data_IF_053527478949
#
_entry.id   IF_053527478949
#
_cell.length_a   1.000
_cell.length_b   1.000
_cell.length_c   1.000
_cell.angle_alpha   90.00
_cell.angle_beta   90.00
_cell.angle_gamma   90.00
#
_symmetry.space_group_name_H-M   'P 1'
#
loop_
_entity.id
_entity.type
_entity.pdbx_description
1 polymer ?
#
# COMPACT_ATOMS: atom_id res chain seq x y z
N UNK A 1 20.97 17.13 -44.72
CA UNK A 1 21.52 16.63 -43.50
C UNK A 1 21.57 15.44 -43.10
N UNK A 2 22.60 14.74 -42.99
CA UNK A 2 22.38 13.22 -42.85
C UNK A 2 22.21 13.26 -41.42
N UNK A 3 21.11 12.69 -40.95
CA UNK A 3 20.58 12.10 -39.83
C UNK A 3 21.68 10.92 -39.11
N UNK A 4 22.11 10.72 -38.22
CA UNK A 4 23.01 9.90 -37.36
C UNK A 4 22.39 9.55 -35.91
N UNK A 5 22.34 7.79 -35.90
CA UNK A 5 22.18 7.53 -34.49
C UNK A 5 23.12 6.52 -34.03
N UNK A 6 23.41 6.59 -32.61
CA UNK A 6 24.00 5.74 -32.20
C UNK A 6 23.85 5.40 -30.74
N UNK A 7 24.53 3.86 -30.22
CA UNK A 7 24.25 3.43 -29.06
C UNK A 7 24.69 3.64 -27.74
N UNK A 8 24.22 3.94 -27.03
CA UNK A 8 24.64 4.64 -25.57
C UNK A 8 25.31 3.52 -25.17
N UNK A 9 25.95 3.74 -24.00
CA UNK A 9 26.42 2.77 -22.77
C UNK A 9 25.46 1.45 -22.46
N UNK A 10 23.87 2.26 -22.45
CA UNK A 10 22.80 0.67 -22.25
C UNK A 10 22.56 -0.16 -23.38
N UNK A 11 23.85 0.28 -24.58
CA UNK A 11 22.67 -0.23 -25.96
C UNK A 11 21.39 0.21 -26.29
N UNK A 12 20.90 1.08 -26.01
CA UNK A 12 19.60 2.11 -26.31
C UNK A 12 20.50 3.16 -27.97
N UNK A 13 19.52 2.81 -28.68
CA UNK A 13 19.52 3.75 -29.80
C UNK A 13 18.77 5.02 -29.88
N UNK A 14 20.04 6.04 -29.94
CA UNK A 14 19.94 7.42 -29.36
C UNK A 14 20.11 8.31 -31.21
N UNK A 15 18.71 9.12 -31.48
CA UNK A 15 18.91 9.61 -32.21
C UNK A 15 17.83 9.84 -33.23
N UNK A 16 17.23 10.86 -33.64
CA UNK A 16 18.31 11.20 -35.10
C UNK A 16 19.28 12.58 -34.47
N UNK A 17 20.40 12.51 -34.73
CA UNK A 17 20.69 13.63 -34.34
C UNK A 17 21.80 14.41 -35.45
N UNK A 18 22.71 15.65 -35.69
CA UNK A 18 23.21 15.83 -36.51
C UNK A 18 25.01 15.39 -36.54
N UNK A 19 25.27 15.20 -37.57
CA UNK A 19 26.97 14.70 -37.35
C UNK A 19 27.68 15.98 -36.68
N UNK A 20 27.50 16.91 -36.70
CA UNK A 20 28.12 18.38 -35.75
C UNK A 20 27.92 17.93 -34.57
N UNK A 21 26.35 17.51 -34.06
CA UNK A 21 26.26 16.99 -32.72
C UNK A 21 26.76 15.57 -32.23
N UNK A 22 26.89 15.11 -33.05
CA UNK A 22 27.87 13.24 -32.35
C UNK A 22 29.40 14.28 -32.76
N UNK A 23 29.49 14.72 -33.38
CA UNK A 23 31.32 15.26 -33.24
C UNK A 23 31.06 16.07 -31.51
N UNK A 24 30.31 16.72 -30.95
CA UNK A 24 30.12 17.37 -29.61
C UNK A 24 30.22 16.21 -28.68
N UNK A 25 29.25 15.51 -28.70
CA UNK A 25 29.17 14.05 -27.82
C UNK A 25 30.33 13.92 -27.94
N UNK A 26 31.46 13.30 -28.64
CA UNK A 26 32.36 12.64 -28.99
C UNK A 26 33.63 13.47 -27.91
N UNK A 27 33.62 14.85 -28.29
CA UNK A 27 34.53 15.80 -28.05
C UNK A 27 34.28 16.47 -26.21
N UNK A 28 33.24 16.03 -25.77
CA UNK A 28 32.57 15.96 -24.55
C UNK A 28 32.74 14.91 -23.26
N UNK A 29 33.54 13.59 -24.29
CA UNK A 29 34.01 12.46 -23.61
C UNK A 29 32.00 11.64 -23.43
N UNK A 30 31.27 11.92 -23.67
CA UNK A 30 29.90 11.39 -23.67
C UNK A 30 29.79 9.76 -24.18
N UNK A 31 30.94 9.62 -25.50
CA UNK A 31 30.60 8.65 -26.22
C UNK A 31 31.85 8.59 -26.76
N UNK A 32 32.44 7.44 -26.70
CA UNK A 32 33.87 6.74 -26.94
C UNK A 32 34.06 6.53 -28.72
N UNK A 33 35.19 6.11 -28.89
CA UNK A 33 35.49 6.09 -30.13
C UNK A 33 35.08 4.40 -30.72
N UNK A 34 34.44 3.66 -29.46
CA UNK A 34 34.08 2.15 -29.86
C UNK A 34 32.93 2.37 -29.71
N UNK A 35 31.93 3.23 -29.56
CA UNK A 35 30.09 3.72 -29.72
C UNK A 35 30.31 3.33 -31.23
N UNK A 36 28.80 2.61 -31.41
CA UNK A 36 28.62 1.84 -32.48
C UNK A 36 27.63 3.17 -33.05
N UNK A 37 27.86 3.45 -33.93
CA UNK A 37 26.93 4.73 -34.90
C UNK A 37 26.50 4.26 -36.06
N UNK A 38 25.32 4.57 -36.26
CA UNK A 38 24.59 4.45 -37.51
C UNK A 38 23.94 5.35 -38.57
N UNK A 39 23.88 5.34 -39.58
CA UNK A 39 22.85 6.03 -40.55
C UNK A 39 22.46 5.80 -41.99
N UNK A 40 21.24 6.46 -42.30
CA UNK A 40 20.61 5.66 -43.88
C UNK A 40 21.86 5.48 -44.62
N UNK A 41 21.75 4.63 -45.39
CA UNK A 41 22.74 3.60 -46.27
C UNK A 41 24.01 3.44 -45.78
N UNK A 42 24.47 3.08 -44.63
CA UNK A 42 24.77 1.76 -44.07
C UNK A 42 24.63 -0.08 -43.78
N UNK A 43 25.14 -0.61 -44.13
CA UNK A 43 24.23 -1.74 -44.10
C UNK A 43 24.10 -2.40 -42.62
N UNK A 44 25.33 -2.08 -41.56
CA UNK A 44 25.49 -2.47 -40.30
C UNK A 44 25.74 -1.31 -39.55
N UNK A 45 25.32 -1.46 -38.39
CA UNK A 45 26.16 -0.36 -37.37
C UNK A 45 28.03 -0.78 -37.00
N UNK A 46 28.44 0.77 -37.35
CA UNK A 46 29.78 0.72 -37.38
C UNK A 46 30.71 1.55 -36.24
N UNK A 47 31.48 1.18 -35.86
CA UNK A 47 32.06 2.22 -35.01
C UNK A 47 32.37 3.64 -35.11
N UNK A 48 32.53 4.61 -34.00
CA UNK A 48 32.15 6.45 -34.39
C UNK A 48 33.65 6.42 -34.75
N UNK A 49 34.87 5.52 -34.84
CA UNK A 49 36.20 5.93 -35.43
C UNK A 49 36.20 5.50 -36.75
N UNK A 50 35.73 4.60 -37.47
CA UNK A 50 35.40 3.81 -38.13
C UNK A 50 35.24 5.11 -39.49
N UNK A 51 34.28 5.69 -38.66
CA UNK A 51 33.15 6.64 -39.40
C UNK A 51 33.72 8.35 -38.99
N UNK A 52 34.53 8.67 -38.25
CA UNK A 52 35.39 9.69 -37.86
C UNK A 52 35.91 11.15 -38.59
N UNK A 53 36.98 10.19 -40.24
CA UNK A 53 37.23 10.66 -40.79
C UNK A 53 35.60 11.29 -41.76
N UNK A 54 34.82 10.59 -41.82
CA UNK A 54 33.73 11.14 -42.66
C UNK A 54 32.70 12.50 -42.23
N UNK A 55 33.02 12.18 -40.58
CA UNK A 55 32.13 12.96 -39.93
C UNK A 55 32.78 14.64 -39.87
N UNK A 56 33.90 14.42 -39.68
CA UNK A 56 34.83 15.43 -39.54
C UNK A 56 34.85 16.09 -40.40
N UNK A 57 34.74 15.61 -41.73
CA UNK A 57 34.57 16.21 -42.79
C UNK A 57 33.21 17.69 -42.90
N UNK A 58 32.20 16.60 -42.49
CA UNK A 58 30.37 17.13 -42.51
C UNK A 58 30.80 17.97 -41.49
N UNK A 59 31.33 18.20 -40.06
CA UNK A 59 31.57 19.20 -38.52
C UNK A 59 31.96 20.78 -39.55
N UNK A 60 32.89 21.01 -40.24
CA UNK A 60 33.25 21.92 -41.01
C UNK A 60 32.30 23.22 -41.67
N UNK A 61 30.87 21.96 -41.72
CA UNK A 61 30.27 22.95 -42.46
C UNK A 61 28.74 23.83 -42.15
N UNK A 62 28.76 23.52 -40.82
CA UNK A 62 27.53 23.91 -40.27
C UNK A 62 27.14 25.55 -39.87
N UNK A 63 26.25 26.04 -39.65
CA UNK A 63 26.45 27.35 -39.33
C UNK A 63 26.78 28.28 -37.71
N UNK A 64 27.14 29.01 -37.67
CA UNK A 64 27.60 29.42 -36.55
C UNK A 64 25.95 28.91 -35.44
N UNK A 65 26.27 28.81 -34.53
CA UNK A 65 24.77 28.45 -33.41
C UNK A 65 24.65 30.03 -33.18
N UNK A 66 23.34 30.73 -33.21
CA UNK A 66 23.06 31.84 -32.83
C UNK A 66 23.29 32.46 -31.31
N UNK A 67 24.46 33.91 -31.30
CA UNK A 67 24.79 33.94 -30.16
C UNK A 67 23.84 34.61 -29.52
N UNK A 68 23.40 34.24 -28.45
CA UNK A 68 22.35 34.52 -27.73
C UNK A 68 22.76 36.43 -27.41
N UNK A 69 22.27 37.04 -27.78
CA UNK A 69 22.21 38.77 -27.68
C UNK A 69 20.87 38.58 -26.21
N UNK A 70 21.57 39.27 -24.29
CA UNK A 70 20.87 39.82 -23.97
C UNK A 70 20.17 41.46 -24.07
N UNK A 71 18.76 41.38 -24.45
CA UNK A 71 18.25 42.75 -24.26
C UNK A 71 18.21 43.26 -23.36
N UNK A 72 18.97 44.49 -23.27
CA UNK A 72 18.73 45.15 -22.12
C UNK A 72 17.51 46.06 -21.90
N UNK A 73 17.27 45.25 -20.30
CA UNK A 73 15.67 45.35 -19.81
C UNK A 73 15.75 47.47 -19.47
N UNK A 74 15.37 48.10 -20.13
CA UNK A 74 14.95 49.79 -20.02
C UNK A 74 14.33 50.04 -18.35
N UNK A 75 15.03 51.18 -17.77
CA UNK A 75 14.78 51.37 -16.32
C UNK A 75 13.38 51.48 -16.54
N UNK A 76 12.88 51.16 -15.10
CA UNK A 76 11.19 51.38 -14.40
C UNK A 76 11.74 53.14 -14.39
N UNK A 77 9.99 53.46 -14.66
CA UNK A 77 9.81 54.94 -14.58
C UNK A 77 9.77 55.04 -12.38
N UNK A 78 10.45 55.74 -11.89
CA UNK A 78 9.88 56.02 -11.01
C UNK A 78 8.64 55.81 -10.16
N UNK A 79 8.05 55.69 -8.81
CA UNK A 79 7.23 55.56 -8.32
C UNK A 79 5.91 56.51 -8.27
N UNK A 80 4.95 56.63 -8.24
CA UNK A 80 3.97 57.91 -8.58
C UNK A 80 3.63 57.95 -6.70
N UNK A 81 3.38 59.56 -6.55
CA UNK A 81 3.15 60.06 -5.48
C UNK A 81 2.58 59.63 -4.70
N UNK A 82 1.97 58.32 -4.09
CA UNK A 82 1.04 57.36 -3.77
C UNK A 82 2.01 56.82 -2.53
N UNK A 83 3.32 56.41 -2.17
CA UNK A 83 3.39 56.03 -1.27
C UNK A 83 3.92 56.42 -0.34
N UNK A 84 3.38 57.36 0.76
CA UNK A 84 3.28 57.89 1.64
C UNK A 84 4.10 56.50 2.39
N UNK A 85 5.58 57.11 3.24
CA UNK A 85 5.97 56.02 4.10
C UNK A 85 5.54 55.73 5.09
N UNK A 86 5.20 54.66 5.54
CA UNK A 86 4.68 54.28 6.84
C UNK A 86 5.33 54.49 8.53
N UNK A 87 4.64 54.99 9.14
CA UNK A 87 4.81 55.66 10.07
C UNK A 87 5.86 55.19 11.19
N UNK A 88 6.98 55.33 11.80
CA UNK A 88 7.87 54.65 12.39
C UNK A 88 7.49 54.28 13.38
N UNK A 89 7.72 52.90 13.45
CA UNK A 89 7.13 51.77 14.33
C UNK A 89 6.60 50.26 13.79
N UNK A 90 6.79 50.44 11.99
CA UNK A 90 6.18 48.99 12.05
C UNK A 90 7.26 48.59 11.01
N UNK A 91 8.62 48.44 11.78
CA UNK A 91 9.83 48.11 10.84
C UNK A 91 9.56 46.25 10.92
N UNK A 92 9.40 45.98 11.68
CA UNK A 92 9.52 43.99 11.02
C UNK A 92 7.55 43.32 11.77
N UNK A 93 7.27 42.86 10.75
CA UNK A 93 6.19 41.46 11.04
C UNK A 93 6.84 40.09 10.42
N UNK A 94 6.82 39.24 10.82
CA UNK A 94 7.37 37.99 10.47
C UNK A 94 6.08 37.33 9.39
N UNK A 95 6.82 37.02 8.46
CA UNK A 95 6.11 36.41 7.22
C UNK A 95 5.23 35.41 7.63
N UNK A 96 5.05 35.08 8.66
CA UNK A 96 4.22 33.48 8.96
C UNK A 96 2.77 33.64 9.22
N UNK A 97 2.14 34.69 9.23
CA UNK A 97 0.69 35.21 9.23
C UNK A 97 0.41 36.17 9.05
N UNK A 98 0.17 35.81 7.63
CA UNK A 98 -0.71 36.53 6.62
C UNK A 98 -1.31 35.68 5.74
N UNK A 99 -2.69 34.86 6.30
CA UNK A 99 -4.11 34.10 6.12
C UNK A 99 -3.82 34.70 4.26
N UNK A 100 -3.17 34.11 3.81
CA UNK A 100 -3.41 34.38 2.30
C UNK A 100 -5.17 33.27 2.20
N UNK A 101 -6.44 34.10 2.26
CA UNK A 101 -7.38 34.27 1.64
C UNK A 101 -7.27 33.32 0.25
N UNK A 102 -7.76 32.20 0.33
CA UNK A 102 -7.51 31.19 -0.63
C UNK A 102 -8.34 32.05 -2.03
N UNK A 103 -7.47 32.97 -3.53
CA UNK A 103 -7.84 32.62 -4.59
C UNK A 103 -8.44 31.48 -5.24
N UNK A 104 -8.91 31.41 -5.81
CA UNK A 104 -9.86 30.26 -6.66
C UNK A 104 -8.72 30.29 -7.58
N UNK A 105 -8.32 28.87 -7.88
CA UNK A 105 -7.20 28.40 -8.78
C UNK A 105 -8.21 28.29 -10.02
N UNK A 106 -8.18 29.51 -10.66
CA UNK A 106 -8.56 29.45 -11.85
C UNK A 106 -7.10 30.08 -13.10
N UNK A 107 -6.52 29.03 -13.89
CA UNK A 107 -5.70 29.45 -14.88
C UNK A 107 -4.29 28.45 -14.18
N UNK A 108 -4.66 27.35 -14.80
CA UNK A 108 -3.16 26.24 -14.58
C UNK A 108 -1.83 27.09 -14.75
N UNK A 109 -0.88 26.99 -13.76
CA UNK A 109 0.26 27.65 -13.73
C UNK A 109 1.11 27.07 -14.60
N UNK A 110 1.35 28.02 -15.96
CA UNK A 110 2.62 27.28 -16.58
C UNK A 110 3.62 26.80 -16.38
N UNK A 111 3.80 25.58 -16.07
CA UNK A 111 4.80 24.64 -15.29
C UNK A 111 6.29 25.61 -15.82
N UNK A 112 6.68 25.90 -14.41
CA UNK A 112 8.26 26.41 -14.18
C UNK A 112 8.93 25.60 -15.30
N UNK A 113 9.88 25.31 -16.23
CA UNK A 113 10.84 24.71 -16.55
C UNK A 113 12.01 24.31 -15.59
N UNK A 114 12.08 24.89 -14.37
CA UNK A 114 12.99 24.63 -13.73
C UNK A 114 12.06 23.35 -12.19
N UNK A 115 10.91 23.21 -12.49
CA UNK A 115 10.33 22.31 -11.25
C UNK A 115 10.77 21.05 -11.17
N UNK A 116 11.73 20.69 -10.21
CA UNK A 116 11.75 19.34 -9.95
C UNK A 116 11.00 18.43 -10.12
N UNK A 117 11.50 17.38 -11.32
CA UNK A 117 10.25 16.07 -11.20
C UNK A 117 9.63 15.97 -10.08
N UNK A 118 8.15 15.69 -10.14
CA UNK A 118 7.38 15.83 -8.94
C UNK A 118 7.42 14.16 -9.17
N UNK A 119 8.21 12.91 -8.96
CA UNK A 119 7.49 11.68 -8.93
C UNK A 119 6.45 11.54 -7.90
N UNK A 120 5.26 11.93 -8.19
CA UNK A 120 3.56 11.23 -7.73
C UNK A 120 4.19 9.85 -6.51
N UNK A 121 4.34 10.34 -5.59
CA UNK A 121 4.49 9.63 -4.62
C UNK A 121 3.40 9.05 -4.17
N UNK A 122 3.00 7.83 -4.40
CA UNK A 122 1.59 6.87 -4.95
C UNK A 122 1.65 6.68 -3.42
N UNK A 123 0.42 7.55 -2.87
CA UNK A 123 0.22 7.69 -1.58
C UNK A 123 -0.55 6.69 -1.08
N UNK A 124 -0.50 5.89 -0.48
CA UNK A 124 -0.31 4.27 -0.22
C UNK A 124 -1.94 4.07 0.44
N UNK A 125 -2.97 5.26 0.79
CA UNK A 125 -4.06 5.34 0.81
C UNK A 125 -5.21 5.94 -0.97
N UNK A 126 -4.18 5.78 -2.01
CA UNK A 126 -5.20 6.00 -2.96
C UNK A 126 -6.02 5.00 -3.74
N UNK A 127 -7.49 5.02 -3.24
CA UNK A 127 -8.21 4.10 -3.71
C UNK A 127 -8.55 4.49 -5.06
N UNK A 128 -8.58 3.21 -5.95
CA UNK A 128 -8.46 3.33 -7.31
C UNK A 128 -10.05 2.90 -7.80
N UNK A 129 -10.71 3.05 -8.34
CA UNK A 129 -11.53 2.92 -8.56
C UNK A 129 -11.92 2.26 -10.44
N UNK A 130 -12.61 1.83 -10.75
CA UNK A 130 -13.42 1.44 -12.27
C UNK A 130 -12.33 -0.14 -12.60
N UNK A 131 -11.80 -0.45 -11.90
CA UNK A 131 -11.70 -2.26 -11.89
C UNK A 131 -12.27 -2.84 -11.45
N UNK A 132 -11.82 -4.42 -11.59
CA UNK A 132 -12.27 -5.76 -11.41
C UNK A 132 -12.08 -5.42 -9.90
N UNK A 133 -13.05 -6.28 -9.20
CA UNK A 133 -13.12 -6.11 -7.46
C UNK A 133 -12.95 -7.86 -7.50
N UNK A 134 -12.04 -8.40 -6.81
CA UNK A 134 -11.64 -10.03 -6.46
C UNK A 134 -12.68 -9.95 -5.26
N UNK A 135 -13.55 -10.45 -4.75
CA UNK A 135 -14.19 -10.69 -3.30
C UNK A 135 -13.74 -11.95 -2.90
N UNK A 136 -13.17 -12.09 -1.97
CA UNK A 136 -13.06 -12.94 -1.09
C UNK A 136 -13.87 -13.95 -0.34
N UNK A 137 -14.16 -15.15 -1.04
CA UNK A 137 -15.29 -15.95 -0.34
C UNK A 137 -15.06 -17.02 0.86
N UNK A 138 -15.88 -17.61 1.21
CA UNK A 138 -15.71 -18.36 2.28
C UNK A 138 -14.18 -19.29 2.81
N UNK A 139 -14.05 -19.34 1.92
CA UNK A 139 -12.81 -20.77 2.07
C UNK A 139 -11.80 -19.72 2.28
N UNK A 140 -11.55 -19.01 2.12
CA UNK A 140 -10.08 -17.92 2.31
C UNK A 140 -10.59 -16.98 3.59
N UNK A 141 -11.55 -16.42 3.92
CA UNK A 141 -12.16 -16.07 5.16
C UNK A 141 -11.96 -17.36 6.17
N UNK A 142 -12.29 -18.15 6.24
CA UNK A 142 -12.33 -19.78 7.03
C UNK A 142 -10.57 -19.81 7.14
N UNK A 143 -9.66 -20.29 6.13
CA UNK A 143 -8.05 -20.48 6.45
C UNK A 143 -7.56 -19.20 7.08
N UNK A 144 -7.85 -17.73 7.34
CA UNK A 144 -7.69 -16.70 7.68
C UNK A 144 -8.04 -16.87 9.63
N UNK A 145 -9.62 -16.98 9.43
CA UNK A 145 -9.95 -17.35 11.02
C UNK A 145 -9.18 -18.75 11.31
N UNK A 146 -8.75 -19.54 10.86
CA UNK A 146 -7.91 -20.56 11.68
C UNK A 146 -6.45 -19.65 12.22
N UNK A 147 -5.55 -19.13 11.13
CA UNK A 147 -4.28 -18.71 10.85
C UNK A 147 -4.66 -17.64 12.16
N UNK A 148 -5.59 -16.91 12.22
CA UNK A 148 -5.59 -16.01 13.61
C UNK A 148 -6.30 -16.29 14.88
N UNK A 149 -6.90 -17.21 14.61
CA UNK A 149 -7.29 -17.89 15.89
C UNK A 149 -6.18 -18.72 16.69
N UNK A 150 -4.93 -18.87 15.73
CA UNK A 150 -3.65 -19.84 16.26
C UNK A 150 -3.01 -18.86 17.28
N UNK A 151 -2.87 -17.59 16.54
CA UNK A 151 -2.31 -16.63 16.66
C UNK A 151 -2.63 -15.57 18.16
N UNK A 152 -4.06 -15.61 17.92
CA UNK A 152 -4.94 -14.85 19.34
C UNK A 152 -4.64 -15.72 20.74
N UNK A 153 -5.38 -17.24 20.26
CA UNK A 153 -5.03 -18.27 21.16
C UNK A 153 -3.79 -18.55 22.18
N UNK A 154 -2.77 -18.49 21.30
CA UNK A 154 -1.52 -18.54 21.59
C UNK A 154 -1.15 -16.96 22.35
N UNK A 155 -1.14 -16.01 22.24
CA UNK A 155 -1.64 -14.97 22.77
C UNK A 155 -1.98 -14.60 24.15
N UNK A 156 -3.41 -15.34 24.07
CA UNK A 156 -4.19 -15.19 25.29
C UNK A 156 -3.51 -16.13 26.10
N UNK A 157 -3.36 -17.87 25.58
CA UNK A 157 -2.25 -18.94 26.45
C UNK A 157 -1.21 -17.88 27.29
N UNK A 158 -0.45 -17.52 26.65
CA UNK A 158 0.66 -16.73 27.38
C UNK A 158 0.20 -15.53 28.85
N UNK A 159 -1.20 -15.06 28.00
CA UNK A 159 -1.56 -14.11 29.31
C UNK A 159 -2.14 -14.68 30.38
N UNK A 160 -2.97 -15.83 30.19
CA UNK A 160 -3.68 -16.74 31.20
C UNK A 160 -2.33 -17.18 31.62
N UNK A 161 -1.20 -17.57 31.49
CA UNK A 161 -0.42 -18.24 32.57
C UNK A 161 0.12 -17.00 33.10
N UNK A 162 0.40 -15.85 32.40
CA UNK A 162 0.76 -15.05 33.61
C UNK A 162 0.26 -14.22 34.58
N UNK A 163 -0.84 -14.14 34.15
CA UNK A 163 -2.39 -13.68 34.82
C UNK A 163 -2.85 -14.65 35.76
N UNK A 164 -2.85 -15.48 35.45
CA UNK A 164 -3.52 -17.04 36.53
C UNK A 164 -2.66 -17.34 37.03
N UNK A 165 -1.33 -17.40 36.37
CA UNK A 165 -0.61 -18.16 37.92
C UNK A 165 -0.10 -16.69 38.69
N UNK A 166 0.03 -15.57 38.69
CA UNK A 166 0.21 -14.49 39.50
C UNK A 166 -1.05 -14.21 40.39
N UNK A 167 -2.10 -14.44 39.94
CA UNK A 167 -3.39 -14.33 41.12
C UNK A 167 -3.42 -15.48 41.47
N UNK A 168 -3.37 -16.73 40.70
CA UNK A 168 -3.51 -18.09 41.61
C UNK A 168 -2.57 -17.91 42.77
N UNK A 169 -1.16 -17.80 42.36
CA UNK A 169 -0.05 -17.48 43.16
C UNK A 169 -0.71 -16.53 44.62
N UNK A 170 -1.35 -15.84 44.04
CA UNK A 170 -0.78 -14.86 45.52
C UNK A 170 -2.55 -15.25 46.17
N UNK A 171 -3.12 -15.86 45.66
CA UNK A 171 -4.67 -16.39 46.42
C UNK A 171 -4.12 -17.28 47.05
N UNK A 172 -3.73 -18.24 46.37
CA UNK A 172 -3.00 -19.55 47.04
C UNK A 172 -2.65 -19.16 48.78
N UNK A 173 -1.62 -18.21 48.90
CA UNK A 173 -0.63 -17.33 49.89
C UNK A 173 -1.52 -16.95 50.68
N UNK A 174 -2.84 -15.77 50.43
CA UNK A 174 -3.46 -15.25 51.11
C UNK A 174 -5.07 -15.82 51.81
N UNK A 175 -4.92 -17.01 51.49
CA UNK A 175 -6.10 -18.33 51.76
C UNK A 175 -7.26 -17.92 51.41
N UNK A 176 -7.27 -17.03 50.66
CA UNK A 176 -8.74 -16.31 50.08
C UNK A 176 -9.22 -17.28 49.17
N UNK A 177 -9.63 -18.72 48.97
CA UNK A 177 -10.07 -19.07 47.95
C UNK A 177 -11.57 -20.15 47.54
N UNK A 178 -11.95 -19.16 48.04
CA UNK A 178 -13.93 -19.05 48.10
C UNK A 178 -13.82 -19.41 46.31
N UNK A 179 -15.01 -20.38 46.00
CA UNK A 179 -15.13 -20.86 44.85
C UNK A 179 -15.85 -19.49 44.02
N UNK A 180 -16.50 -18.49 44.95
CA UNK A 180 -17.28 -17.23 44.20
C UNK A 180 -16.39 -16.76 43.91
N UNK A 181 -14.93 -16.53 44.51
CA UNK A 181 -13.80 -15.71 44.19
C UNK A 181 -12.59 -15.95 43.05
N UNK A 182 -12.72 -17.17 43.04
CA UNK A 182 -12.17 -17.78 41.69
C UNK A 182 -12.66 -17.53 40.78
N UNK A 183 -14.31 -17.50 40.52
CA UNK A 183 -15.31 -17.41 39.58
C UNK A 183 -15.35 -16.54 39.36
N UNK A 184 -15.43 -15.16 40.26
CA UNK A 184 -15.05 -13.91 39.92
C UNK A 184 -14.36 -13.49 38.90
N UNK A 185 -13.13 -14.15 39.04
CA UNK A 185 -11.59 -13.71 38.93
C UNK A 185 -11.69 -14.04 37.47
N UNK A 186 -12.26 -15.46 37.30
CA UNK A 186 -12.05 -16.02 35.81
C UNK A 186 -12.88 -15.03 35.04
N UNK A 187 -14.15 -14.76 35.40
CA UNK A 187 -15.33 -13.89 34.40
C UNK A 187 -14.19 -12.57 33.75
N UNK A 188 -13.47 -11.99 35.27
CA UNK A 188 -12.63 -10.65 35.12
C UNK A 188 -11.86 -11.10 33.90
N UNK A 189 -11.25 -12.04 33.89
CA UNK A 189 -9.87 -12.70 32.67
C UNK A 189 -10.52 -13.10 31.42
N UNK A 190 -11.98 -13.65 31.42
CA UNK A 190 -12.32 -13.90 30.24
C UNK A 190 -12.56 -12.36 29.36
N UNK A 191 -13.86 -11.61 30.43
CA UNK A 191 -13.80 -9.83 29.73
C UNK A 191 -12.64 -9.30 29.20
N UNK A 192 -11.74 -9.50 29.93
CA UNK A 192 -10.26 -8.45 29.61
C UNK A 192 -9.86 -9.77 28.13
N UNK A 193 -9.82 -10.92 28.40
CA UNK A 193 -9.27 -11.41 26.82
C UNK A 193 -10.73 -11.23 26.13
N UNK A 194 -11.40 -11.12 25.92
CA UNK A 194 -12.91 -10.49 25.37
C UNK A 194 -12.36 -9.59 24.42
N UNK A 195 -11.78 -8.27 25.30
CA UNK A 195 -11.75 -6.95 25.26
C UNK A 195 -10.43 -6.66 24.22
N UNK A 196 -9.28 -7.51 24.91
CA UNK A 196 -8.24 -7.67 23.80
C UNK A 196 -8.70 -8.09 22.69
N UNK A 197 -9.25 -9.50 22.38
CA UNK A 197 -9.67 -9.74 21.35
C UNK A 197 -9.96 -9.15 20.38
N UNK A 198 -10.80 -8.05 20.70
CA UNK A 198 -12.08 -7.11 20.28
C UNK A 198 -11.00 -6.12 19.94
N UNK A 199 -10.06 -5.45 20.41
CA UNK A 199 -9.12 -4.84 20.03
C UNK A 199 -7.83 -5.01 19.22
N UNK A 200 -7.56 -6.26 19.29
CA UNK A 200 -6.62 -6.67 18.11
C UNK A 200 -7.39 -6.68 16.94
N UNK A 201 -8.55 -7.06 16.55
CA UNK A 201 -9.35 -7.62 15.35
C UNK A 201 -9.57 -6.11 14.78
N UNK A 202 -9.74 -5.07 15.53
CA UNK A 202 -10.61 -3.35 15.15
C UNK A 202 -9.29 -2.69 14.67
N UNK A 203 -7.64 -3.18 15.25
CA UNK A 203 -6.89 -2.17 15.58
C UNK A 203 -6.30 -2.68 14.04
N UNK A 204 -6.24 -3.95 13.20
CA UNK A 204 -5.76 -4.84 12.49
C UNK A 204 -6.70 -3.97 11.21
N UNK A 205 -7.64 -4.64 11.84
CA UNK A 205 -8.67 -3.76 10.28
C UNK A 205 -8.26 -2.58 9.96
N UNK A 206 -8.06 -1.55 11.02
CA UNK A 206 -8.08 0.11 10.75
C UNK A 206 -6.67 0.50 10.53
N UNK A 207 -5.67 -0.70 10.38
CA UNK A 207 -4.19 -0.36 10.34
C UNK A 207 -4.20 0.18 8.83
N UNK A 208 -2.94 0.11 8.45
CA UNK A 208 -2.52 0.46 6.88
C UNK A 208 -2.35 -0.50 6.66
N UNK A 209 -2.26 -1.79 6.78
CA UNK A 209 -2.47 -3.60 6.25
C UNK A 209 -3.62 -3.89 5.94
N UNK A 210 -4.77 -2.92 6.91
CA UNK A 210 -6.30 -3.40 6.65
C UNK A 210 -6.66 -5.14 6.78
N UNK A 211 -5.58 -5.53 7.25
CA UNK A 211 -6.02 -7.20 7.69
C UNK A 211 -5.26 -7.37 8.43
N UNK A 212 -5.15 -8.47 9.50
CA UNK A 212 -5.15 -9.37 10.45
C UNK A 212 -3.90 -10.15 9.96
N UNK A 213 -2.70 -10.89 10.45
CA UNK A 213 -2.12 -11.45 10.33
C UNK A 213 -2.11 -12.80 9.20
N UNK A 214 -3.42 -13.64 9.34
CA UNK A 214 -4.09 -14.96 9.21
C UNK A 214 -4.55 -13.89 7.63
N UNK A 215 -5.45 -12.93 7.90
CA UNK A 215 -5.78 -12.32 6.13
C UNK A 215 -4.72 -12.02 5.32
N UNK A 216 -3.38 -11.51 6.01
CA UNK A 216 -2.52 -11.19 5.18
C UNK A 216 -1.79 -12.34 4.71
N UNK A 217 -1.69 -12.96 5.35
CA UNK A 217 -1.37 -15.31 4.99
C UNK A 217 -1.92 -15.38 3.86
N UNK A 218 -3.35 -14.80 3.32
CA UNK A 218 -3.90 -15.40 2.57
C UNK A 218 -3.80 -14.93 1.54
N UNK A 219 -3.77 -13.61 1.50
CA UNK A 219 -4.08 -12.31 0.49
C UNK A 219 -4.72 -11.96 0.33
N UNK A 220 -5.84 -11.62 1.50
CA UNK A 220 -7.20 -10.81 1.76
C UNK A 220 -7.08 -9.87 2.50
N UNK A 221 -7.52 -8.46 2.37
CA UNK A 221 -7.99 -7.18 3.43
C UNK A 221 -9.76 -7.03 3.29
N UNK A 222 -9.73 -6.19 4.69
CA UNK A 222 -11.04 -5.24 5.00
C UNK A 222 -10.76 -3.94 4.67
N UNK A 223 -11.98 -3.55 3.31
CA UNK A 223 -11.86 -2.35 3.30
C UNK A 223 -13.76 -1.80 3.37
N UNK A 224 -13.66 -0.33 3.23
CA UNK A 224 -15.35 -0.40 3.36
C UNK A 224 -15.84 -0.40 1.57
N UNK A 225 -16.76 -0.51 1.24
CA UNK A 225 -17.77 -0.30 0.12
C UNK A 225 -17.25 0.49 -1.05
N UNK A 226 -16.72 1.73 -0.45
CA UNK A 226 -15.96 2.44 -1.13
C UNK A 226 -14.22 1.98 -1.75
N UNK A 227 -13.71 1.24 -0.67
CA UNK A 227 -12.85 0.28 -1.03
C UNK A 227 -11.42 0.98 -0.12
N UNK A 228 -12.03 2.35 0.64
CA UNK A 228 -11.63 2.61 1.93
C UNK A 228 -11.22 1.97 2.93
N UNK A 229 -9.66 2.62 3.67
CA UNK A 229 -9.32 1.65 4.96
C UNK A 229 -10.93 1.98 6.19
N UNK A 230 -10.93 1.12 7.23
CA UNK A 230 -12.22 0.99 8.15
C UNK A 230 -12.10 2.10 9.03
N UNK A 231 -12.63 2.74 9.56
CA UNK A 231 -12.07 3.56 11.11
C UNK A 231 -11.89 2.44 12.04
N UNK A 232 -11.83 2.88 13.28
CA UNK A 232 -11.17 2.12 14.37
C UNK A 232 -12.37 1.26 15.27
N UNK A 233 -13.72 2.62 15.44
CA UNK A 233 -14.81 2.40 16.39
C UNK A 233 -15.52 1.36 15.24
N UNK A 234 -16.08 1.65 13.91
CA UNK A 234 -16.28 0.77 12.99
C UNK A 234 -15.65 -1.42 13.08
N UNK A 235 -14.26 -0.65 13.14
CA UNK A 235 -13.56 -1.95 13.41
C UNK A 235 -14.20 -2.83 14.80
N UNK A 236 -14.70 -2.21 15.67
CA UNK A 236 -14.87 -2.49 17.00
C UNK A 236 -16.36 -3.15 16.81
N UNK A 237 -17.66 -2.09 16.22
CA UNK A 237 -18.65 -2.93 15.64
C UNK A 237 -18.65 -3.71 15.08
N UNK A 238 -18.00 -4.03 14.27
CA UNK A 238 -17.55 -5.21 13.01
C UNK A 238 -17.31 -6.56 13.72
N UNK A 239 -16.59 -6.20 15.17
CA UNK A 239 -16.10 -7.51 15.76
C UNK A 239 -17.37 -7.95 16.73
N UNK A 240 -18.37 -6.92 17.32
CA UNK A 240 -19.10 -7.56 18.09
C UNK A 240 -20.14 -8.07 17.00
N UNK A 241 -20.54 -7.57 15.85
CA UNK A 241 -21.21 -7.76 14.98
C UNK A 241 -20.82 -9.58 14.35
N UNK A 242 -19.46 -9.54 14.39
CA UNK A 242 -18.91 -11.20 14.35
C UNK A 242 -19.35 -12.37 15.49
N UNK A 243 -19.14 -11.23 16.41
CA UNK A 243 -19.98 -12.07 17.62
C UNK A 243 -21.10 -12.89 17.55
N UNK A 244 -21.70 -11.46 17.37
CA UNK A 244 -23.78 -11.83 16.97
C UNK A 244 -23.60 -12.81 15.80
N UNK A 245 -22.93 -13.02 14.84
CA UNK A 245 -22.98 -13.74 13.84
C UNK A 245 -22.55 -15.24 13.95
N UNK A 246 -21.57 -15.18 14.97
CA UNK A 246 -21.21 -16.75 15.47
C UNK A 246 -21.95 -17.06 16.18
N UNK A 247 -22.93 -16.03 17.37
CA UNK A 247 -24.17 -17.04 18.86
C UNK A 247 -25.42 -17.71 17.36
N UNK A 248 -25.80 -17.31 16.11
CA UNK A 248 -26.46 -17.44 15.32
C UNK A 248 -26.37 -18.94 14.62
N UNK A 249 -24.98 -19.54 15.51
CA UNK A 249 -24.48 -21.03 14.87
C UNK A 249 -23.99 -20.94 13.33
N UNK A 250 -23.40 -19.51 13.29
CA UNK A 250 -22.20 -18.91 12.76
C UNK A 250 -22.95 -18.70 11.10
N UNK A 251 -24.33 -19.00 10.79
CA UNK A 251 -24.90 -18.82 9.73
C UNK A 251 -24.66 -17.75 8.79
N UNK A 252 -24.12 -16.29 9.95
CA UNK A 252 -23.74 -15.37 9.20
C UNK A 252 -22.18 -15.17 8.60
N UNK A 253 -21.57 -16.49 9.04
CA UNK A 253 -20.37 -16.63 8.16
C UNK A 253 -20.83 -17.43 6.70
N UNK A 254 -21.21 -18.37 7.04
CA UNK A 254 -21.91 -19.43 5.75
C UNK A 254 -22.50 -18.21 4.84
N UNK A 255 -23.32 -17.04 4.85
CA UNK A 255 -23.60 -16.07 4.06
C UNK A 255 -22.96 -15.26 2.90
N UNK A 256 -21.32 -15.70 3.31
CA UNK A 256 -20.47 -15.07 2.28
C UNK A 256 -20.02 -15.93 1.35
N UNK A 257 -20.49 -17.23 1.60
CA UNK A 257 -20.55 -18.17 0.27
C UNK A 257 -21.61 -18.30 -0.53
N UNK A 258 -22.72 -17.38 -0.46
CA UNK A 258 -23.84 -17.39 -1.14
C UNK A 258 -24.08 -15.73 -1.89
N UNK A 259 -23.72 -15.05 -0.91
CA UNK A 259 -24.07 -13.56 -1.57
C UNK A 259 -23.48 -13.31 -2.83
N UNK A 260 -24.18 -12.14 -3.69
CA UNK A 260 -23.29 -12.32 -4.52
C UNK A 260 -21.85 -11.26 -4.50
N UNK A 261 -21.68 -10.61 -3.47
CA UNK A 261 -20.49 -9.77 -3.37
C UNK A 261 -19.54 -10.67 -2.08
N UNK A 262 -20.11 -11.87 -1.55
CA UNK A 262 -19.49 -12.49 -0.79
C UNK A 262 -19.21 -11.93 0.73
N UNK A 263 -20.47 -11.22 1.36
CA UNK A 263 -20.44 -10.40 2.28
C UNK A 263 -21.02 -11.64 3.48
N UNK A 264 -20.28 -11.22 4.43
CA UNK A 264 -21.30 -12.15 5.91
C UNK A 264 -22.10 -11.02 6.46
N UNK A 265 -22.82 -11.22 7.58
CA UNK A 265 -23.93 -10.56 7.90
C UNK A 265 -23.40 -9.49 9.01
N UNK A 266 -22.12 -9.64 9.36
CA UNK A 266 -21.24 -8.48 10.50
C UNK A 266 -20.59 -7.69 9.42
N UNK A 267 -20.25 -8.08 7.99
CA UNK A 267 -19.58 -7.24 6.77
C UNK A 267 -20.78 -6.08 6.46
N UNK A 268 -22.77 -7.28 6.35
CA UNK A 268 -23.52 -5.84 6.01
C UNK A 268 -23.66 -4.82 6.84
N UNK A 269 -23.46 -5.28 8.22
CA UNK A 269 -23.73 -4.34 9.28
C UNK A 269 -23.34 -3.08 9.67
N UNK A 270 -21.91 -3.59 8.92
CA UNK A 270 -20.99 -2.80 9.42
C UNK A 270 -20.61 -2.08 7.65
N UNK A 271 -21.22 -2.01 7.03
CA UNK A 271 -20.97 -1.79 5.55
C UNK A 271 -18.96 -2.17 5.48
N UNK A 272 -19.00 -2.98 5.24
CA UNK A 272 -17.82 -3.53 4.89
C UNK A 272 -17.46 -4.46 3.77
N UNK A 273 -16.47 -4.93 3.48
CA UNK A 273 -16.16 -5.93 2.00
C UNK A 273 -14.96 -6.27 2.49
N UNK A 274 -14.79 -7.88 2.39
CA UNK A 274 -13.18 -8.47 1.99
C UNK A 274 -13.14 -8.54 0.83
N UNK A 275 -11.71 -8.22 0.43
CA UNK A 275 -11.14 -8.14 -1.06
C UNK A 275 -9.59 -8.59 -1.06
N UNK A 276 -9.11 -9.18 -2.29
CA UNK A 276 -8.27 -9.57 -2.43
C UNK A 276 -7.66 -8.44 -2.06
N UNK A 277 -5.67 -8.59 -1.42
CA UNK A 277 -5.24 -7.26 -1.30
C UNK A 277 -4.76 -6.20 -2.46
N UNK A 278 -4.44 -6.67 -3.70
CA UNK A 278 -4.45 -5.92 -4.68
C UNK A 278 -5.76 -5.44 -5.08
N UNK A 279 -6.75 -5.51 -4.20
CA UNK A 279 -8.06 -4.68 -4.92
C UNK A 279 -8.11 -3.31 -4.57
N UNK A 280 -8.90 -2.46 -5.25
CA UNK A 280 -8.62 -1.27 -5.33
C UNK A 280 -7.02 -0.11 -5.05
N UNK A 281 -6.36 -0.87 -5.75
CA UNK A 281 -5.14 -0.01 -5.99
C UNK A 281 -4.87 0.09 -7.76
N UNK A 282 -3.49 0.82 -7.94
CA UNK A 282 -3.25 0.79 -9.43
C UNK A 282 -2.86 -0.59 -10.07
N UNK A 283 -2.70 -1.76 -9.37
CA UNK A 283 -2.57 -3.42 -10.19
C UNK A 283 -3.41 -4.02 -9.70
N UNK A 284 -4.82 -3.62 -10.41
CA UNK A 284 -6.16 -4.61 -10.35
C UNK A 284 -5.74 -6.36 -11.03
N UNK A 285 -4.59 -6.17 -11.71
CA UNK A 285 -4.42 -7.36 -12.19
C UNK A 285 -3.39 -8.48 -11.69
N UNK A 286 -3.26 -7.91 -10.43
CA UNK A 286 -2.36 -8.90 -9.61
C UNK A 286 -3.42 -9.51 -8.45
N UNK A 287 -4.64 -9.55 -8.45
CA UNK A 287 -5.82 -10.11 -7.75
C UNK A 287 -6.17 -11.80 -8.31
N UNK A 288 -6.19 -12.48 -6.95
CA UNK A 288 -5.84 -13.77 -7.23
C UNK A 288 -7.26 -14.37 -6.92
N UNK A 289 -8.23 -14.93 -7.94
CA UNK A 289 -9.86 -15.59 -8.00
C UNK A 289 -9.60 -16.64 -6.67
N UNK A 290 -8.58 -17.40 -7.55
CA UNK A 290 -7.85 -19.12 -6.90
C UNK A 290 -7.96 -18.67 -5.07
N UNK A 291 -7.89 -20.15 -5.06
CA UNK A 291 -7.10 -20.07 -3.11
C UNK A 291 -5.64 -20.60 -3.37
N UNK A 292 -5.20 -19.73 -3.08
CA UNK A 292 -3.68 -19.62 -2.32
C UNK A 292 -3.24 -21.17 -1.86
N UNK A 293 -1.97 -21.06 -2.40
CA UNK A 293 -0.83 -22.09 -1.61
C UNK A 293 -1.16 -22.31 -0.02
N UNK A 294 -1.28 -21.10 0.59
CA UNK A 294 -1.43 -21.04 2.06
C UNK A 294 -2.54 -21.49 2.50
N UNK A 295 -3.57 -21.17 1.92
CA UNK A 295 -5.22 -21.26 2.35
C UNK A 295 -5.33 -22.54 1.94
N UNK A 296 -5.11 -23.22 1.28
CA UNK A 296 -5.32 -24.67 0.63
C UNK A 296 -4.30 -25.62 2.01
N UNK A 297 -2.88 -25.66 2.26
CA UNK A 297 -2.00 -26.28 3.28
C UNK A 297 -3.12 -25.63 4.63
N UNK A 298 -3.65 -24.76 4.76
CA UNK A 298 -4.16 -24.77 6.31
C UNK A 298 -5.63 -25.48 6.18
N UNK A 299 -6.54 -25.02 5.47
CA UNK A 299 -7.44 -26.18 5.45
C UNK A 299 -7.12 -27.52 5.46
N UNK A 300 -6.54 -28.17 4.83
CA UNK A 300 -6.13 -29.32 4.71
C UNK A 300 -5.80 -29.85 5.89
N UNK A 301 -4.78 -29.22 6.80
CA UNK A 301 -4.45 -29.56 8.03
C UNK A 301 -5.16 -29.45 9.35
N UNK A 302 -5.94 -28.61 9.46
CA UNK A 302 -7.29 -28.10 10.24
C UNK A 302 -8.33 -28.80 9.69
N UNK A 303 -8.51 -29.32 8.45
CA UNK A 303 -9.48 -30.57 8.19
C UNK A 303 -9.31 -31.53 8.66
N UNK A 304 -7.90 -32.48 8.63
CA UNK A 304 -7.18 -33.39 9.04
C UNK A 304 -7.16 -33.35 10.91
N UNK A 305 -7.32 -32.47 11.00
CA UNK A 305 -7.09 -32.27 12.78
C UNK A 305 -8.00 -32.70 13.18
N UNK A 306 -9.61 -31.74 12.94
CA UNK A 306 -10.64 -32.00 13.02
C UNK A 306 -11.46 -33.54 12.70
N UNK A 307 -11.10 -33.96 11.62
CA UNK A 307 -11.47 -35.46 11.61
C UNK A 307 -11.04 -36.07 11.88
N UNK A 308 -9.51 -36.27 12.54
CA UNK A 308 -8.92 -36.82 13.87
C UNK A 308 -9.76 -36.53 15.03
N UNK A 309 -10.28 -35.52 15.42
CA UNK A 309 -10.52 -35.26 16.89
C UNK A 309 -12.00 -35.84 16.74
N UNK A 310 -12.72 -35.92 16.05
CA UNK A 310 -14.20 -36.01 15.84
C UNK A 310 -14.13 -37.91 15.73
N UNK A 311 -13.01 -38.92 15.16
CA UNK A 311 -13.03 -40.04 15.53
C UNK A 311 -12.27 -40.30 16.35
N UNK A 312 -11.73 -40.11 17.32
CA UNK A 312 -10.90 -40.09 19.17
C UNK A 312 -12.75 -39.51 19.73
N UNK A 313 -13.14 -38.29 19.35
CA UNK A 313 -14.06 -38.25 20.22
C UNK A 313 -15.43 -39.69 19.72
N UNK A 314 -15.70 -40.17 18.66
CA UNK A 314 -16.30 -41.34 18.61
C UNK A 314 -16.54 -42.36 18.80
N UNK A 315 -14.89 -42.81 19.11
CA UNK A 315 -14.28 -43.73 19.75
C UNK A 315 -14.43 -44.12 21.00
N UNK A 316 -14.06 -43.02 21.87
CA UNK A 316 -14.51 -42.28 23.23
C UNK A 316 -16.55 -42.74 23.69
N UNK A 317 -16.56 -42.14 22.83
CA UNK A 317 -18.40 -42.21 23.50
C UNK A 317 -18.71 -44.26 23.08
N UNK A 318 -18.19 -44.69 22.14
CA UNK A 318 -18.12 -46.09 21.73
C UNK A 318 -17.89 -46.83 22.80
N UNK A 319 -17.45 -46.86 23.33
CA UNK A 319 -16.00 -47.56 24.45
C UNK A 319 -16.97 -47.28 25.57
N UNK A 320 -17.60 -45.84 26.09
CA UNK A 320 -18.17 -45.49 26.77
C UNK A 320 -19.97 -46.47 27.21
N UNK A 321 -19.82 -47.14 25.42
CA UNK A 321 -21.37 -47.08 25.90
C UNK A 321 -20.99 -48.66 25.53
N UNK A 322 -20.50 -49.70 25.88
CA UNK A 322 -19.59 -51.18 25.71
C UNK A 322 -19.92 -50.86 27.36
#
# INVERSE_FOLDING_TARGET
MTDWYYADATHTRQGPIPAAELLRLSQAGRIDDRTLVWRDGLAEWVTLDAVRGELDGAGATAPAASEWTLEALAPTPPPGADDAPPAPGDAWRPVTESAVAAVPAAGASEASPYAPPTAPLARADTVVHGGEVVYAGFWKRLAAYFIDAMVVGMASMLVAVIVGGFIGGILSVSGVAGDLGFALIQILANLLSLAVTAVYYAWFHASNAMATPGKMAVGIKVVRTSGERISLLRGIGRYFATVLSAMILMIGFLMAGFTQRKQALHDMVCDTLVVDKWAFTDRPELQRRELGTVTVVVLAIFGALFGLALLVVLAAIGFAAM
#
